data_IF_952703142830
#
_entry.id   IF_952703142830
#
_cell.length_a   1.000
_cell.length_b   1.000
_cell.length_c   1.000
_cell.angle_alpha   90.00
_cell.angle_beta   90.00
_cell.angle_gamma   90.00
#
_symmetry.space_group_name_H-M   'P 1'
#
loop_
_entity.id
_entity.type
_entity.pdbx_description
1 polymer ?
#
# COMPACT_ATOMS: atom_id res chain seq x y z
N UNK A 1 8.20 14.47 8.43
CA UNK A 1 8.04 13.29 7.46
C UNK A 1 8.68 13.87 6.18
N UNK A 2 9.20 12.71 5.35
CA UNK A 2 9.84 12.62 4.33
C UNK A 2 8.70 13.85 3.39
N UNK A 3 9.71 15.31 2.35
CA UNK A 3 9.40 16.29 1.39
C UNK A 3 7.90 14.73 0.24
N UNK A 4 9.34 13.95 0.02
CA UNK A 4 8.38 13.80 -1.41
C UNK A 4 6.97 13.37 -1.06
N UNK A 5 6.70 12.64 0.14
CA UNK A 5 5.66 11.71 1.05
C UNK A 5 4.09 13.55 1.30
N UNK A 6 4.99 14.50 1.65
CA UNK A 6 4.37 15.80 1.70
C UNK A 6 3.92 15.69 0.39
N UNK A 7 4.63 15.85 -0.15
CA UNK A 7 3.56 16.70 -1.88
C UNK A 7 2.49 15.43 -2.16
N UNK A 8 3.07 14.23 -2.47
CA UNK A 8 1.97 13.11 -2.52
C UNK A 8 0.69 13.72 -2.02
N UNK A 9 0.78 13.56 -0.39
CA UNK A 9 -0.44 13.89 -0.02
C UNK A 9 -0.88 15.08 -0.52
N UNK A 10 -0.25 16.17 -0.55
CA UNK A 10 -0.61 17.86 -1.13
C UNK A 10 -1.89 17.86 -2.57
N UNK A 11 -0.71 16.80 -3.38
CA UNK A 11 -1.35 16.55 -4.82
C UNK A 11 -2.01 15.74 -5.08
N UNK A 12 -2.11 14.60 -4.21
CA UNK A 12 -3.49 13.49 -4.42
C UNK A 12 -4.38 13.21 -3.33
N UNK A 13 -5.53 14.36 -2.96
CA UNK A 13 -6.37 14.49 -2.26
C UNK A 13 -7.50 14.61 -2.87
N UNK A 14 -8.87 14.12 -2.71
CA UNK A 14 -10.12 14.51 -2.27
C UNK A 14 -10.58 14.85 -1.81
N UNK A 15 -11.64 16.39 -1.88
CA UNK A 15 -12.33 16.72 -1.03
C UNK A 15 -13.67 15.97 -0.75
N UNK A 16 -13.88 15.27 0.88
CA UNK A 16 -15.11 14.96 1.12
C UNK A 16 -16.14 15.42 2.48
N UNK A 17 -17.48 16.06 2.12
CA UNK A 17 -17.56 16.85 3.55
C UNK A 17 -17.11 17.89 3.64
N UNK A 18 -16.38 18.85 2.60
CA UNK A 18 -15.63 19.68 2.64
C UNK A 18 -14.19 19.62 3.48
N UNK A 19 -13.68 18.22 3.63
CA UNK A 19 -12.60 18.18 4.12
C UNK A 19 -11.64 17.83 3.00
N UNK A 20 -10.17 17.55 2.92
CA UNK A 20 -9.27 16.94 2.15
C UNK A 20 -8.80 15.61 2.96
N UNK A 21 -9.10 14.85 1.86
CA UNK A 21 -8.33 13.57 2.35
C UNK A 21 -7.50 12.85 1.46
N UNK A 22 -6.62 12.23 1.78
CA UNK A 22 -5.50 11.38 0.90
C UNK A 22 -6.44 10.39 0.31
N UNK A 23 -6.19 10.96 -1.15
CA UNK A 23 -6.22 9.41 -2.32
C UNK A 23 -5.82 8.06 -1.73
N UNK A 24 -6.37 7.36 -2.77
CA UNK A 24 -5.72 5.60 -2.86
C UNK A 24 -4.29 5.90 -3.57
N UNK A 25 -4.28 6.90 -4.34
CA UNK A 25 -2.34 7.06 -5.11
C UNK A 25 -1.78 7.50 -3.68
N UNK A 26 -1.92 8.29 -2.77
CA UNK A 26 -1.18 8.75 -2.00
C UNK A 26 -1.43 7.85 -0.44
N UNK A 27 -2.64 7.34 -0.40
CA UNK A 27 -2.46 6.18 0.59
C UNK A 27 -1.75 5.20 0.53
N UNK A 28 -1.78 4.17 -0.92
CA UNK A 28 -1.15 3.17 -0.74
C UNK A 28 0.65 3.61 -0.89
N UNK A 29 0.76 3.89 -0.81
CA UNK A 29 2.22 4.51 -0.72
C UNK A 29 2.80 4.47 0.63
N UNK A 30 2.20 5.61 1.30
CA UNK A 30 2.09 6.05 2.13
C UNK A 30 1.65 4.55 3.48
N UNK A 31 0.84 3.54 3.32
CA UNK A 31 0.95 2.61 4.07
C UNK A 31 1.80 1.46 3.88
N UNK A 32 2.28 1.37 2.53
CA UNK A 32 3.36 0.37 2.48
C UNK A 32 5.24 0.58 2.93
N UNK A 33 5.06 2.49 3.04
CA UNK A 33 6.37 2.84 4.05
C UNK A 33 5.95 2.64 5.52
N UNK A 34 4.61 2.92 6.11
CA UNK A 34 4.58 2.58 7.48
C UNK A 34 4.32 1.47 7.63
N UNK A 35 4.05 0.22 6.61
CA UNK A 35 4.89 -1.67 7.37
C UNK A 35 5.83 -1.58 7.49
N UNK A 36 6.58 -0.99 6.14
CA UNK A 36 8.29 -1.24 6.50
C UNK A 36 9.00 -0.62 6.94
N UNK A 37 8.62 0.51 7.83
CA UNK A 37 9.06 1.32 9.46
C UNK A 37 9.06 0.20 10.20
N UNK A 38 7.21 0.07 10.71
CA UNK A 38 7.15 -1.06 11.76
C UNK A 38 7.89 -1.89 11.77
N UNK A 39 7.90 -2.75 10.21
CA UNK A 39 8.51 -4.26 10.42
C UNK A 39 10.14 -4.08 10.82
N UNK A 40 10.93 -3.01 10.17
CA UNK A 40 11.98 -2.83 10.63
C UNK A 40 12.31 -2.46 11.68
N UNK A 41 11.34 -1.61 12.70
CA UNK A 41 11.61 -1.52 13.81
C UNK A 41 11.51 -2.57 15.02
N UNK A 42 10.97 -3.65 14.45
CA UNK A 42 10.56 -4.82 15.21
C UNK A 42 11.30 -5.27 14.89
N UNK A 43 12.04 -6.09 13.29
CA UNK A 43 13.89 -6.53 13.31
C UNK A 43 14.32 -5.91 14.49
N UNK A 44 14.69 -4.60 14.90
CA UNK A 44 15.62 -4.14 15.86
C UNK A 44 15.12 -4.13 16.91
N UNK A 45 14.24 -4.57 17.09
CA UNK A 45 14.18 -5.54 18.62
C UNK A 45 13.07 -4.30 19.61
N UNK A 46 12.53 -3.45 18.73
CA UNK A 46 11.27 -2.60 19.55
C UNK A 46 10.50 -3.08 19.64
N UNK A 47 9.52 -3.04 20.70
CA UNK A 47 8.25 -3.65 21.20
C UNK A 47 6.86 -3.52 19.68
N UNK A 48 6.97 -3.52 19.13
CA UNK A 48 5.58 -3.33 17.84
C UNK A 48 4.79 -4.42 18.42
N UNK A 49 3.11 -3.60 17.79
CA UNK A 49 1.85 -4.58 18.22
C UNK A 49 2.59 -5.24 16.52
N UNK A 50 2.33 -6.82 16.69
CA UNK A 50 2.41 -7.61 14.93
C UNK A 50 1.15 -7.14 14.44
N UNK A 51 -0.45 -6.81 14.95
CA UNK A 51 -1.85 -5.87 14.53
C UNK A 51 -1.70 -4.74 13.49
N UNK A 52 -0.63 -3.71 13.95
CA UNK A 52 -0.27 -2.99 13.62
C UNK A 52 0.49 -2.96 12.06
N UNK A 53 1.32 -3.63 12.17
CA UNK A 53 2.24 -4.17 10.94
C UNK A 53 1.28 -5.01 9.56
N UNK A 54 0.53 -5.57 10.42
CA UNK A 54 -0.55 -6.53 9.44
C UNK A 54 -1.29 -5.52 9.19
N UNK A 55 -1.59 -4.64 9.67
CA UNK A 55 -2.80 -3.99 9.09
C UNK A 55 -2.41 -3.07 8.17
N UNK A 56 -1.37 -2.42 8.35
CA UNK A 56 -0.54 -1.18 6.91
C UNK A 56 -0.60 -2.41 5.96
N UNK A 57 0.04 -3.80 5.60
CA UNK A 57 0.18 -4.74 5.17
C UNK A 57 -1.04 -4.88 4.10
N UNK A 58 -2.66 -4.62 4.75
CA UNK A 58 -3.64 -5.62 4.28
C UNK A 58 -4.31 -4.47 3.85
N UNK A 59 -4.47 -3.03 3.92
CA UNK A 59 -4.91 -1.81 4.36
C UNK A 59 -4.25 -1.40 2.35
N UNK A 60 -3.17 -1.71 2.00
CA UNK A 60 -2.23 -1.65 0.93
C UNK A 60 -3.05 -2.58 -0.22
N UNK A 61 -3.29 -3.78 -0.04
CA UNK A 61 -4.07 -4.74 -1.27
C UNK A 61 -5.49 -4.76 -1.17
N UNK A 62 -6.21 -3.94 0.33
CA UNK A 62 -7.74 -3.63 0.40
C UNK A 62 -7.92 -1.93 -1.07
N UNK A 63 -6.61 -1.34 -0.57
CA UNK A 63 -7.22 -0.07 -1.54
C UNK A 63 -6.51 -0.19 -3.19
N UNK A 64 -5.58 -1.27 -3.27
CA UNK A 64 -4.80 -2.10 -4.81
C UNK A 64 -6.70 -1.87 -5.49
N UNK A 65 -7.66 -2.62 -4.91
CA UNK A 65 -8.61 -3.37 -5.61
C UNK A 65 -9.36 -2.16 -6.24
N UNK A 66 -9.35 -0.42 -5.69
CA UNK A 66 -10.05 0.74 -5.80
C UNK A 66 -9.34 1.38 -6.91
N UNK A 67 -8.07 0.58 -7.73
CA UNK A 67 -7.31 1.84 -8.28
C UNK A 67 -7.68 1.63 -10.01
N UNK A 68 -7.68 2.24 -10.62
CA UNK A 68 -8.01 2.45 -12.25
C UNK A 68 -7.44 1.34 -12.91
N UNK A 69 -7.88 0.60 -13.79
CA UNK A 69 -7.00 -0.44 -14.79
C UNK A 69 -6.08 0.51 -15.85
N UNK A 70 -5.64 2.01 -15.47
CA UNK A 70 -5.04 2.54 -16.25
C UNK A 70 -3.56 3.16 -15.32
N UNK A 71 -2.54 3.58 -16.18
CA UNK A 71 -1.48 3.86 -15.34
C UNK A 71 -2.07 5.37 -14.45
N UNK A 72 -1.45 5.72 -13.72
CA UNK A 72 -1.17 7.17 -13.17
C UNK A 72 -0.42 8.02 -12.81
N UNK A 73 -0.42 9.31 -12.25
CA UNK A 73 0.78 9.57 -12.57
C UNK A 73 2.40 9.09 -11.85
N UNK A 74 3.16 9.85 -12.70
CA UNK A 74 4.53 9.81 -12.41
C UNK A 74 5.27 10.04 -11.22
N UNK A 75 5.98 9.31 -10.07
CA UNK A 75 5.96 9.70 -9.12
C UNK A 75 7.16 9.69 -8.88
N UNK A 76 7.80 10.40 -7.61
CA UNK A 76 9.31 10.51 -7.26
C UNK A 76 9.91 8.81 -7.31
N UNK A 77 11.42 8.84 -7.85
CA UNK A 77 11.53 7.29 -7.35
C UNK A 77 11.91 6.93 -6.08
N UNK A 78 11.89 7.80 -5.08
CA UNK A 78 12.13 6.99 -3.96
C UNK A 78 10.66 6.40 -3.29
N UNK A 79 9.41 7.27 -3.61
CA UNK A 79 8.30 6.89 -3.45
C UNK A 79 8.36 5.16 -4.18
N UNK A 80 8.52 5.50 -5.31
CA UNK A 80 8.63 3.79 -6.47
C UNK A 80 9.36 2.65 -5.15
N UNK A 81 10.45 3.30 -5.24
CA UNK A 81 11.63 2.53 -4.35
C UNK A 81 11.02 1.12 -3.30
N UNK A 82 10.19 2.57 -2.72
CA UNK A 82 9.22 1.84 -1.59
C UNK A 82 8.18 0.83 -1.35
N UNK A 83 7.88 1.22 -2.93
CA UNK A 83 6.51 0.33 -3.06
C UNK A 83 7.00 -1.17 -3.96
N UNK A 84 8.20 -1.04 -4.68
CA UNK A 84 8.67 -2.09 -5.06
C UNK A 84 9.35 -3.23 -3.78
N UNK A 85 10.05 -2.45 -2.92
CA UNK A 85 10.29 -3.08 -1.70
C UNK A 85 9.40 -3.60 -0.79
N UNK A 86 8.07 -3.16 -0.65
CA UNK A 86 6.96 -4.04 -0.43
C UNK A 86 6.83 -4.73 -1.27
N UNK A 87 6.39 -4.65 -2.38
CA UNK A 87 5.43 -6.07 -3.55
C UNK A 87 6.67 -6.96 -3.27
N UNK A 88 8.28 -6.53 -3.21
CA UNK A 88 9.12 -7.67 -3.00
C UNK A 88 9.12 -8.47 -1.87
N UNK A 89 8.34 -7.95 -0.54
CA UNK A 89 8.46 -8.65 0.62
C UNK A 89 6.59 -9.86 0.47
N UNK A 90 6.03 -9.39 -0.59
CA UNK A 90 4.65 -10.32 -0.88
C UNK A 90 4.69 -10.68 -2.14
N UNK A 91 5.64 -11.46 -2.76
CA UNK A 91 5.66 -12.65 -3.86
C UNK A 91 4.44 -13.66 -3.87
N UNK A 92 4.28 -13.86 -5.37
CA UNK A 92 3.18 -14.97 -5.44
C UNK A 92 2.65 -15.70 -4.62
N UNK A 93 3.77 -15.91 -4.05
CA UNK A 93 4.22 -17.89 -3.64
C UNK A 93 4.25 -17.67 -1.76
N UNK A 94 4.12 -16.28 -1.09
CA UNK A 94 4.35 -15.80 0.34
C UNK A 94 3.45 -16.20 1.00
N UNK A 95 3.52 -16.98 2.33
CA UNK A 95 2.96 -17.24 2.96
C UNK A 95 2.04 -16.75 4.09
N UNK A 96 2.35 -15.55 3.31
CA UNK A 96 1.36 -14.41 4.48
C UNK A 96 -0.22 -14.12 3.27
N UNK A 97 -0.07 -14.66 2.10
CA UNK A 97 -0.79 -14.46 1.19
C UNK A 97 -2.74 -15.07 2.04
N UNK A 98 -2.62 -15.93 2.80
CA UNK A 98 -3.45 -17.01 3.63
C UNK A 98 -4.00 -15.88 4.33
N UNK A 99 -3.12 -15.03 5.42
CA UNK A 99 -3.60 -14.08 6.21
C UNK A 99 -4.14 -12.49 5.69
N UNK A 100 -3.78 -12.57 4.43
CA UNK A 100 -4.17 -10.93 3.54
C UNK A 100 -5.02 -11.32 3.05
N UNK A 101 -5.52 -12.58 2.58
CA UNK A 101 -6.71 -12.94 1.94
C UNK A 101 -7.90 -12.67 2.92
N UNK A 102 -7.57 -13.49 3.78
CA UNK A 102 -8.74 -13.54 5.30
C UNK A 102 -9.02 -11.85 5.39
N UNK A 103 -8.26 -10.94 5.84
CA UNK A 103 -8.36 -9.66 5.93
C UNK A 103 -9.11 -8.95 4.68
N UNK A 104 -9.32 -9.59 3.46
CA UNK A 104 -9.57 -9.29 2.47
C UNK A 104 -11.20 -9.98 2.03
N UNK A 105 -11.86 -10.72 2.90
CA UNK A 105 -13.10 -11.37 2.67
C UNK A 105 -14.28 -10.49 2.38
N UNK A 106 -14.35 -9.36 2.94
CA UNK A 106 -15.49 -8.74 3.06
C UNK A 106 -15.15 -7.38 2.71
N UNK A 107 -14.17 -6.99 1.41
CA UNK A 107 -13.78 -6.32 1.04
C UNK A 107 -13.54 -6.00 -0.69
N UNK A 108 -14.12 -4.79 -1.31
CA UNK A 108 -13.82 -4.93 -2.96
C UNK A 108 -12.45 -6.15 -3.58
N UNK A 109 -11.88 -6.43 -2.79
CA UNK A 109 -10.74 -7.02 -3.54
C UNK A 109 -10.85 -8.31 -3.06
N UNK A 110 -12.06 -9.17 -2.25
CA UNK A 110 -12.51 -10.50 -2.43
C UNK A 110 -12.43 -11.93 -3.41
N UNK A 111 -12.38 -10.88 -4.50
CA UNK A 111 -12.56 -11.59 -5.82
C UNK A 111 -11.71 -11.26 -6.47
N UNK A 112 -10.20 -11.06 -6.06
CA UNK A 112 -9.19 -10.32 -7.39
C UNK A 112 -8.57 -11.06 -6.89
N UNK A 113 -7.21 -11.57 -7.91
CA UNK A 113 -6.35 -12.69 -7.54
C UNK A 113 -5.55 -11.80 -6.87
N UNK A 114 -3.98 -12.78 -6.16
CA UNK A 114 -2.97 -12.23 -6.07
C UNK A 114 -2.43 -11.69 -6.79
N UNK A 115 -2.19 -12.39 -8.21
CA UNK A 115 -1.38 -11.68 -9.31
C UNK A 115 -2.24 -10.14 -9.74
N UNK A 116 -3.60 -10.45 -9.61
CA UNK A 116 -4.64 -9.34 -10.01
C UNK A 116 -4.35 -8.11 -9.11
N UNK A 117 -4.26 -8.26 -7.76
CA UNK A 117 -3.93 -7.15 -7.17
C UNK A 117 -1.82 -6.67 -7.15
N UNK A 118 -0.97 -7.65 -7.01
CA UNK A 118 0.38 -7.40 -7.42
C UNK A 118 -0.05 -6.00 -8.56
N UNK A 119 -0.61 -7.25 -9.56
CA UNK A 119 -0.58 -6.18 -10.97
C UNK A 119 -0.75 -4.77 -11.19
N UNK A 120 -2.23 -4.57 -10.25
CA UNK A 120 -2.53 -3.57 -9.91
C UNK A 120 -2.15 -1.98 -9.46
N UNK A 121 -1.41 -2.73 -8.61
CA UNK A 121 -0.03 -1.77 -7.92
C UNK A 121 1.21 -1.81 -9.09
N UNK A 122 1.62 -2.59 -9.73
CA UNK A 122 2.31 -2.57 -10.91
C UNK A 122 2.14 -1.68 -11.57
N UNK A 123 1.11 -1.77 -12.19
CA UNK A 123 0.58 -0.84 -13.65
C UNK A 123 0.12 0.36 -13.30
N UNK A 124 -0.93 0.97 -12.57
CA UNK A 124 -0.57 1.77 -11.67
C UNK A 124 0.07 3.17 -11.47
N UNK A 125 1.43 2.38 -10.89
CA UNK A 125 2.82 2.98 -10.31
C UNK A 125 3.65 2.88 -11.09
N UNK A 126 3.64 2.07 -12.43
CA UNK A 126 4.62 2.28 -13.17
C UNK A 126 5.83 1.51 -12.97
N UNK A 127 5.36 0.38 -12.01
CA UNK A 127 6.69 -0.60 -11.71
C UNK A 127 7.81 -1.47 -12.27
#
# INVERSE_FOLDING_TARGET
>A
MDEAYYSLIREHHVIQDGLPIASATALIPLKARAWADLFQREKNGEQIDSRDIKKHRNDVFQLAATLPGEPGPQLPSTILDDLRTFLEAFPEDSKDWKGIRESLKDSMARGISIPGLRSAIQQYYRL
#
